data_IF_275900478333
#
_entry.id   IF_275900478333
#
_cell.length_a   1.000
_cell.length_b   1.000
_cell.length_c   1.000
_cell.angle_alpha   90.00
_cell.angle_beta   90.00
_cell.angle_gamma   90.00
#
_symmetry.space_group_name_H-M   'P 1'
#
loop_
_entity.id
_entity.type
_entity.pdbx_description
1 polymer ?
#
# COMPACT_ATOMS: atom_id res chain seq x y z
N UNK A 1 28.18 -17.95 49.88
CA UNK A 1 27.62 -16.78 49.73
C UNK A 1 25.92 -17.25 48.87
N UNK A 2 25.71 -18.54 48.86
CA UNK A 2 24.28 -18.82 48.09
C UNK A 2 22.93 -19.39 49.42
N UNK A 3 23.48 -19.30 50.50
CA UNK A 3 22.42 -19.58 51.73
C UNK A 3 21.15 -18.42 52.17
N UNK A 4 22.06 -17.21 52.45
CA UNK A 4 21.00 -16.07 52.22
C UNK A 4 20.44 -15.54 50.82
N UNK A 5 20.74 -15.72 50.07
CA UNK A 5 20.19 -15.46 48.83
C UNK A 5 18.50 -16.63 48.43
N UNK A 6 19.10 -17.46 49.02
CA UNK A 6 17.73 -18.81 48.81
C UNK A 6 16.70 -18.26 50.48
N UNK A 7 17.29 -17.98 51.33
CA UNK A 7 16.06 -17.26 52.51
C UNK A 7 15.51 -16.41 51.92
N UNK A 8 16.09 -15.06 51.79
CA UNK A 8 15.41 -14.01 50.95
C UNK A 8 14.34 -14.02 50.05
N UNK A 9 14.68 -14.39 48.98
CA UNK A 9 14.07 -15.42 47.93
C UNK A 9 12.84 -16.41 48.79
N UNK A 10 13.03 -16.87 49.72
CA UNK A 10 11.69 -17.53 50.04
C UNK A 10 10.63 -16.42 50.83
N UNK A 11 11.14 -15.79 51.47
CA UNK A 11 11.03 -14.73 52.09
C UNK A 11 9.41 -13.65 51.24
N UNK A 12 10.13 -13.35 50.28
CA UNK A 12 9.76 -12.49 49.59
C UNK A 12 8.42 -13.17 48.41
N UNK A 13 8.73 -14.40 48.37
CA UNK A 13 7.97 -15.11 47.40
C UNK A 13 6.71 -15.47 48.37
N UNK A 14 6.44 -15.60 49.98
CA UNK A 14 5.68 -15.58 51.16
C UNK A 14 5.06 -14.12 51.19
N UNK A 15 5.96 -13.56 51.02
CA UNK A 15 5.34 -11.94 51.21
C UNK A 15 4.20 -11.51 49.92
N UNK A 16 5.14 -11.66 48.55
CA UNK A 16 3.97 -11.52 47.46
C UNK A 16 3.26 -12.87 47.12
N UNK A 17 2.82 -13.32 47.98
CA UNK A 17 1.40 -14.59 47.37
C UNK A 17 0.37 -14.47 47.39
N UNK A 18 0.04 -13.28 48.23
CA UNK A 18 -0.90 -12.60 48.48
C UNK A 18 -1.00 -11.13 47.33
N UNK A 19 0.06 -11.04 45.77
CA UNK A 19 0.14 -10.08 45.09
C UNK A 19 -0.31 -10.74 44.08
N UNK A 20 -1.34 -11.25 43.89
CA UNK A 20 -2.11 -11.76 42.55
C UNK A 20 -2.28 -10.97 41.63
N UNK A 21 -1.41 -10.49 40.27
CA UNK A 21 -1.21 -9.35 39.71
C UNK A 21 -2.60 -9.93 38.40
N UNK A 22 -3.80 -9.24 38.81
CA UNK A 22 -5.46 -9.45 38.28
C UNK A 22 -5.31 -9.08 37.08
N UNK A 23 -4.75 -8.06 36.69
CA UNK A 23 -4.23 -7.59 35.40
C UNK A 23 -3.35 -7.65 34.42
N UNK A 24 -2.79 -8.54 34.59
CA UNK A 24 -1.38 -9.09 33.74
C UNK A 24 -1.93 -8.98 32.33
N UNK A 25 -3.09 -9.55 31.84
CA UNK A 25 -3.48 -9.52 30.33
C UNK A 25 -4.05 -8.67 29.81
N UNK A 26 -4.14 -7.13 30.89
CA UNK A 26 -4.71 -6.13 30.59
C UNK A 26 -3.53 -5.29 29.95
N UNK A 27 -2.62 -5.29 31.12
CA UNK A 27 -1.12 -4.67 30.60
C UNK A 27 -0.80 -5.40 29.38
N UNK A 28 -0.65 -6.53 29.05
CA UNK A 28 0.11 -7.17 27.69
C UNK A 28 -1.01 -6.80 26.64
N UNK A 29 -2.24 -6.82 26.47
CA UNK A 29 -2.61 -6.14 25.72
C UNK A 29 -2.71 -4.63 25.21
N UNK A 30 -2.21 -3.78 26.35
CA UNK A 30 -1.68 -2.43 26.37
C UNK A 30 -0.47 -2.31 25.88
N UNK A 31 0.46 -3.42 25.98
CA UNK A 31 1.99 -3.72 25.36
C UNK A 31 1.95 -3.69 23.99
N UNK A 32 0.37 -4.76 23.53
CA UNK A 32 0.27 -5.25 22.15
C UNK A 32 0.77 -3.89 21.41
N UNK A 33 1.55 -3.76 20.55
CA UNK A 33 1.87 -2.82 19.90
C UNK A 33 0.28 -2.93 18.58
N UNK A 34 -0.10 -2.59 18.40
CA UNK A 34 -1.35 -2.24 17.10
C UNK A 34 -0.59 -2.70 15.94
N UNK A 35 -0.56 -4.14 15.30
CA UNK A 35 0.19 -4.06 14.11
C UNK A 35 0.11 -3.53 13.09
N UNK A 36 0.87 -2.60 11.93
CA UNK A 36 0.40 -2.27 11.27
C UNK A 36 -1.26 -2.61 9.90
N UNK A 37 -1.00 -4.05 10.32
CA UNK A 37 -1.96 -4.46 9.16
C UNK A 37 -2.93 -4.14 10.31
N UNK A 38 -3.41 -4.55 11.62
CA UNK A 38 -4.71 -4.10 11.71
C UNK A 38 -5.19 -2.24 12.20
N UNK A 39 -4.06 -1.39 11.96
CA UNK A 39 -4.68 -0.50 11.51
C UNK A 39 -4.68 -0.06 10.38
N UNK A 40 -4.81 -1.29 9.20
CA UNK A 40 -5.15 -0.94 7.81
C UNK A 40 -6.10 -1.31 8.17
N UNK A 41 -6.56 -2.46 8.14
CA UNK A 41 -7.80 -3.15 8.51
C UNK A 41 -9.33 -2.43 9.26
N UNK A 42 -8.33 -1.57 10.69
CA UNK A 42 -9.26 -0.71 11.32
C UNK A 42 -9.91 0.46 10.20
N UNK A 43 -8.68 1.01 9.22
CA UNK A 43 -9.29 2.26 8.03
C UNK A 43 -9.67 1.66 7.43
N UNK A 44 -10.16 0.59 6.90
CA UNK A 44 -10.98 -0.27 5.65
C UNK A 44 -11.72 -0.64 6.03
N UNK A 45 -12.48 -0.81 7.41
CA UNK A 45 -13.95 -1.51 8.11
C UNK A 45 -14.20 0.03 8.85
N UNK A 46 -13.67 0.63 8.99
CA UNK A 46 -14.50 1.90 10.06
C UNK A 46 -15.06 2.79 8.74
N UNK A 47 -16.33 2.46 8.58
CA UNK A 47 -17.39 3.64 7.99
C UNK A 47 -16.54 4.91 7.07
N UNK A 48 -15.66 5.13 6.52
CA UNK A 48 -15.51 6.28 5.52
C UNK A 48 -16.92 6.61 5.08
N UNK A 49 -16.99 7.72 5.51
CA UNK A 49 -18.20 8.44 4.85
C UNK A 49 -16.93 9.45 4.11
N UNK A 50 -16.53 8.74 3.22
CA UNK A 50 -15.77 9.86 2.13
C UNK A 50 -17.20 10.16 1.30
N UNK A 51 -16.83 11.80 1.79
CA UNK A 51 -17.58 12.59 0.64
C UNK A 51 -17.07 12.61 -0.75
N UNK A 52 -18.11 12.09 -1.32
CA UNK A 52 -17.55 11.72 -2.56
C UNK A 52 -17.19 12.77 -3.37
N UNK A 53 -17.86 14.13 -3.36
CA UNK A 53 -17.59 14.77 -3.93
C UNK A 53 -15.97 15.79 -3.83
N UNK A 54 -15.65 16.16 -2.49
CA UNK A 54 -13.72 16.64 -2.61
C UNK A 54 -13.55 15.65 -2.88
N UNK A 55 -13.31 14.60 -2.88
CA UNK A 55 -12.40 13.76 -3.21
C UNK A 55 -12.51 13.23 -4.83
N UNK A 56 -13.26 13.28 -5.16
CA UNK A 56 -13.23 13.50 -6.99
C UNK A 56 -12.86 14.04 -7.26
N UNK A 57 -13.38 15.05 -6.60
CA UNK A 57 -12.56 17.21 -7.13
C UNK A 57 -10.90 16.79 -7.04
N UNK A 58 -10.54 16.17 -5.99
CA UNK A 58 -8.98 16.03 -5.76
C UNK A 58 -8.48 14.93 -6.60
N UNK A 59 -8.87 13.96 -7.09
CA UNK A 59 -8.60 12.77 -7.90
C UNK A 59 -8.29 13.86 -9.45
N UNK A 60 -9.59 14.30 -9.42
CA UNK A 60 -9.69 15.03 -11.07
C UNK A 60 -8.78 16.25 -10.72
N UNK A 61 -8.16 16.80 -10.21
CA UNK A 61 -7.43 17.87 -10.48
C UNK A 61 -6.00 17.40 -10.34
N UNK A 62 -5.57 15.93 -9.64
CA UNK A 62 -4.44 15.09 -9.97
C UNK A 62 -4.14 14.98 -11.25
N UNK A 63 -5.68 14.32 -11.98
CA UNK A 63 -5.86 13.34 -13.18
C UNK A 63 -5.22 14.13 -14.56
N UNK A 64 -6.28 15.09 -14.42
CA UNK A 64 -6.33 16.27 -15.91
C UNK A 64 -4.72 16.39 -15.78
N UNK A 65 -3.89 17.40 -15.33
CA UNK A 65 -2.80 17.59 -15.40
C UNK A 65 -1.70 16.28 -16.13
N UNK A 66 -1.93 15.17 -15.43
CA UNK A 66 -0.92 14.01 -15.84
C UNK A 66 -1.49 13.42 -17.27
N UNK A 67 -2.76 13.30 -17.22
CA UNK A 67 -3.40 13.11 -18.54
C UNK A 67 -2.85 13.94 -19.41
N UNK A 68 -2.56 15.29 -19.58
CA UNK A 68 -1.99 16.12 -20.26
C UNK A 68 -1.15 16.24 -20.07
N UNK A 69 -0.05 15.79 -19.38
CA UNK A 69 1.37 15.61 -20.29
C UNK A 69 1.29 14.14 -20.65
N UNK A 70 0.41 12.65 -20.25
CA UNK A 70 1.06 12.20 -21.39
C UNK A 70 0.42 12.21 -22.67
N UNK A 71 -0.50 13.03 -22.84
CA UNK A 71 -1.55 12.63 -24.38
C UNK A 71 -0.01 14.02 -25.25
N UNK A 72 0.35 14.42 -24.41
CA UNK A 72 1.40 16.08 -25.23
C UNK A 72 2.44 15.19 -25.29
N UNK A 73 3.21 14.06 -24.95
CA UNK A 73 4.08 13.46 -25.27
C UNK A 73 3.81 12.32 -25.97
N UNK A 74 2.71 11.78 -26.13
CA UNK A 74 2.38 10.97 -27.71
C UNK A 74 2.59 11.56 -28.66
N UNK A 75 3.47 11.15 -29.40
CA UNK A 75 3.92 11.51 -30.66
C UNK A 75 2.87 11.10 -32.07
N UNK A 76 1.71 11.50 -32.02
CA UNK A 76 0.36 10.70 -32.36
C UNK A 76 0.77 11.68 -33.63
N UNK A 77 1.12 13.07 -33.86
CA UNK A 77 0.53 13.78 -34.68
C UNK A 77 1.17 13.93 -35.90
N UNK A 78 2.04 12.97 -36.25
CA UNK A 78 2.89 13.22 -37.68
C UNK A 78 2.89 11.55 -38.07
N UNK A 79 2.10 10.53 -37.48
CA UNK A 79 2.09 9.22 -37.78
C UNK A 79 1.00 9.32 -39.09
N UNK A 80 1.00 8.91 -40.01
CA UNK A 80 0.60 8.56 -41.75
C UNK A 80 0.23 7.60 -41.39
N UNK A 81 -1.17 7.32 -42.03
CA UNK A 81 -1.58 6.46 -42.01
C UNK A 81 -1.84 6.06 -44.17
N UNK A 82 -1.49 4.71 -44.35
CA UNK A 82 -1.22 4.17 -45.76
C UNK A 82 -2.34 3.05 -46.04
N UNK A 83 -2.83 3.38 -47.12
CA UNK A 83 -3.71 2.02 -47.94
C UNK A 83 -3.02 1.32 -48.59
N UNK A 84 -3.21 0.37 -48.60
CA UNK A 84 -2.25 -0.97 -48.91
C UNK A 84 -3.59 -1.91 -48.88
N UNK A 85 -3.87 -2.60 -50.00
CA UNK A 85 -4.86 -3.52 -50.68
C UNK A 85 -6.17 -3.36 -49.92
N UNK A 86 -6.57 -2.11 -50.19
CA UNK A 86 -8.04 -1.35 -49.61
C UNK A 86 -8.06 -1.80 -47.92
N UNK A 87 -6.99 -2.17 -47.36
CA UNK A 87 -6.38 -1.94 -45.63
C UNK A 87 -5.61 -0.91 -45.47
N UNK A 88 -6.46 -0.25 -44.22
CA UNK A 88 -5.11 1.31 -43.56
C UNK A 88 -4.73 0.71 -42.44
N UNK A 89 -3.30 1.22 -43.26
CA UNK A 89 -1.57 0.62 -42.07
C UNK A 89 -1.16 2.16 -41.55
N UNK A 90 -0.51 1.60 -40.22
CA UNK A 90 0.30 2.43 -39.99
C UNK A 90 1.56 2.50 -40.52
N UNK A 91 2.05 3.74 -41.39
CA UNK A 91 3.75 3.63 -42.23
C UNK A 91 4.83 3.29 -41.31
N UNK A 92 4.82 3.58 -39.72
CA UNK A 92 6.11 3.05 -39.39
C UNK A 92 5.39 1.39 -39.24
N UNK A 93 4.69 0.64 -38.65
CA UNK A 93 4.71 -0.61 -38.56
C UNK A 93 5.02 -1.32 -39.65
N UNK A 94 4.68 -0.85 -41.10
CA UNK A 94 4.40 -1.65 -42.07
C UNK A 94 6.13 -1.50 -42.27
N UNK A 95 6.71 -0.15 -42.36
CA UNK A 95 8.03 -0.10 -42.52
C UNK A 95 8.94 -0.91 -41.45
N UNK A 96 8.48 -1.04 -40.03
CA UNK A 96 8.72 -2.36 -39.04
C UNK A 96 8.90 -3.66 -39.26
N UNK A 97 7.93 -4.00 -40.22
CA UNK A 97 7.37 -5.24 -40.24
C UNK A 97 8.39 -6.09 -41.34
N UNK A 98 8.70 -4.89 -42.26
CA UNK A 98 9.49 -5.25 -44.04
C UNK A 98 10.91 -5.41 -43.11
N UNK A 99 11.03 -4.75 -42.72
CA UNK A 99 12.67 -4.24 -42.05
C UNK A 99 12.95 -5.89 -41.06
N UNK A 100 12.05 -6.32 -40.75
CA UNK A 100 12.18 -7.94 -39.86
C UNK A 100 12.08 -8.92 -41.24
N UNK A 101 11.35 -8.66 -42.26
CA UNK A 101 11.63 -9.82 -42.74
C UNK A 101 12.41 -10.14 -44.22
N UNK A 102 13.41 -9.14 -44.21
CA UNK A 102 15.04 -8.99 -44.89
C UNK A 102 15.97 -9.15 -43.91
N UNK A 103 16.03 -9.57 -42.49
CA UNK A 103 17.70 -10.21 -41.86
C UNK A 103 16.69 -11.73 -41.83
#
# INVERSE_FOLDING_TARGET
>A
MGREKVLMKKKLDEELNDVTFTRQNQVLLKLEKKSFREKMDLFLNKEIEINVIPVSLAIMLIALPLSYGIVKNSNVSERKMIEIAGSYYWEDELEGRLKIDED
#
